data_IF_640495574492
#
_entry.id   IF_640495574492
#
_cell.length_a   1.000
_cell.length_b   1.000
_cell.length_c   1.000
_cell.angle_alpha   90.00
_cell.angle_beta   90.00
_cell.angle_gamma   90.00
#
_symmetry.space_group_name_H-M   'P 1'
#
loop_
_entity.id
_entity.type
_entity.pdbx_description
1 polymer ?
#
# COMPACT_ATOMS: atom_id res chain seq x y z
N UNK A 1 8.92 -19.50 -5.24
CA UNK A 1 7.84 -19.35 -3.76
C UNK A 1 7.63 -17.53 -3.87
N UNK A 2 7.92 -16.70 -4.04
CA UNK A 2 7.32 -15.59 -3.95
C UNK A 2 6.59 -15.33 -5.56
N UNK A 3 7.27 -15.92 -6.58
CA UNK A 3 6.67 -15.24 -8.07
C UNK A 3 4.85 -16.35 -8.13
N UNK A 4 4.96 -17.04 -7.22
CA UNK A 4 3.55 -17.68 -6.90
C UNK A 4 2.15 -17.17 -6.35
N UNK A 5 2.98 -16.47 -5.33
CA UNK A 5 2.44 -15.59 -5.15
C UNK A 5 1.69 -13.93 -5.71
N UNK A 6 2.83 -13.20 -6.19
CA UNK A 6 2.76 -12.05 -7.39
C UNK A 6 1.68 -12.89 -8.45
N UNK A 7 1.72 -14.10 -8.72
CA UNK A 7 0.90 -14.35 -10.10
C UNK A 7 -0.74 -14.80 -9.35
N UNK A 8 -0.82 -15.16 -8.37
CA UNK A 8 -1.98 -15.27 -7.70
C UNK A 8 -2.39 -13.98 -7.61
N UNK A 9 -2.03 -12.81 -7.26
CA UNK A 9 -2.14 -11.30 -6.59
C UNK A 9 -2.41 -10.61 -8.24
N UNK A 10 -1.84 -11.12 -9.44
CA UNK A 10 -1.88 -10.87 -10.53
C UNK A 10 -3.29 -11.10 -11.39
N UNK A 11 -4.11 -12.40 -11.04
CA UNK A 11 -5.47 -12.87 -11.92
C UNK A 11 -6.06 -12.11 -10.64
N UNK A 12 -6.10 -12.39 -10.02
CA UNK A 12 -7.21 -11.52 -8.67
C UNK A 12 -7.54 -10.27 -9.16
N UNK A 13 -9.10 -9.76 -8.81
CA UNK A 13 -9.64 -8.32 -9.24
C UNK A 13 -9.08 -7.28 -7.93
N UNK A 14 -8.80 -6.18 -8.31
CA UNK A 14 -8.27 -5.28 -7.76
C UNK A 14 -8.77 -4.98 -6.08
N UNK A 15 -10.26 -4.78 -6.33
CA UNK A 15 -11.04 -5.27 -5.13
C UNK A 15 -10.70 -6.09 -4.04
N UNK A 16 -10.51 -7.49 -4.85
CA UNK A 16 -9.89 -8.81 -3.52
C UNK A 16 -8.69 -8.68 -3.14
N UNK A 17 -7.67 -8.05 -3.90
CA UNK A 17 -6.63 -7.52 -3.59
C UNK A 17 -6.47 -6.58 -2.52
N UNK A 18 -7.20 -5.91 -2.59
CA UNK A 18 -7.38 -4.53 -1.38
C UNK A 18 -8.03 -4.77 -0.27
N UNK A 19 -8.65 -5.82 -0.21
CA UNK A 19 -9.27 -6.63 0.71
C UNK A 19 -8.39 -7.78 1.78
N UNK A 20 -7.31 -8.65 0.74
CA UNK A 20 -6.60 -9.20 1.35
C UNK A 20 -5.33 -8.58 1.70
N UNK A 21 -4.76 -7.31 1.43
CA UNK A 21 -3.93 -6.12 1.68
C UNK A 21 -4.40 -5.68 2.97
N UNK A 22 -5.65 -5.24 3.23
CA UNK A 22 -6.25 -4.76 4.15
C UNK A 22 -6.15 -5.86 5.19
N UNK A 23 -6.78 -7.40 5.48
CA UNK A 23 -6.30 -8.24 6.45
C UNK A 23 -4.84 -8.44 6.40
N UNK A 24 -3.88 -8.33 5.85
CA UNK A 24 -2.24 -8.31 5.41
C UNK A 24 -2.29 -7.05 6.76
N UNK A 25 -2.16 -5.97 6.75
CA UNK A 25 -2.14 -4.92 7.01
C UNK A 25 -2.89 -4.75 8.50
N UNK A 26 -4.13 -5.08 9.01
CA UNK A 26 -4.75 -5.92 10.12
C UNK A 26 -4.04 -7.04 10.87
N UNK A 27 -3.82 -7.66 10.24
CA UNK A 27 -3.11 -8.81 11.06
C UNK A 27 -1.24 -8.18 11.50
N UNK A 28 -0.36 -7.25 10.64
CA UNK A 28 0.96 -6.90 11.01
C UNK A 28 0.49 -5.59 12.24
N UNK A 29 -0.40 -4.76 12.28
CA UNK A 29 -1.31 -3.87 13.58
C UNK A 29 -1.25 -4.65 14.85
N UNK A 30 -1.78 -5.84 14.95
CA UNK A 30 -2.20 -6.82 15.83
C UNK A 30 -1.14 -7.88 16.64
N UNK A 31 -0.35 -8.21 15.36
CA UNK A 31 1.18 -8.68 15.71
C UNK A 31 1.99 -8.31 16.18
N UNK A 32 1.83 -6.96 17.01
CA UNK A 32 3.08 -6.17 16.82
C UNK A 32 4.16 -6.68 16.43
N UNK A 33 4.10 -7.02 14.78
CA UNK A 33 5.10 -7.00 14.30
C UNK A 33 6.44 -6.17 14.25
N UNK A 34 7.71 -6.20 13.78
CA UNK A 34 8.65 -5.51 13.24
C UNK A 34 8.39 -4.57 12.29
N UNK A 35 7.38 -4.49 11.23
CA UNK A 35 6.99 -3.22 10.38
C UNK A 35 5.78 -2.38 11.45
N UNK A 36 5.12 -2.70 12.36
CA UNK A 36 4.29 -1.95 13.26
C UNK A 36 5.30 -1.00 14.26
N UNK A 37 6.27 -1.62 14.86
CA UNK A 37 7.45 -1.37 15.46
C UNK A 37 8.05 0.02 14.48
N UNK A 38 8.78 -0.46 13.38
CA UNK A 38 9.18 0.96 12.40
C UNK A 38 8.33 2.08 11.89
N UNK A 39 7.12 1.80 11.90
CA UNK A 39 6.07 2.86 11.44
C UNK A 39 5.68 3.43 12.74
N UNK A 40 5.33 3.03 13.93
CA UNK A 40 5.16 3.74 14.74
C UNK A 40 6.63 4.63 15.19
N UNK A 41 7.35 3.80 15.28
CA UNK A 41 8.53 5.04 15.35
C UNK A 41 8.74 6.24 14.62
N UNK A 42 8.41 5.88 13.24
CA UNK A 42 8.50 6.74 12.41
C UNK A 42 7.31 7.77 12.55
N UNK A 43 6.27 7.82 12.67
CA UNK A 43 4.83 8.38 12.92
C UNK A 43 5.44 9.40 14.36
N UNK A 44 6.16 8.83 15.16
CA UNK A 44 6.47 9.33 16.27
C UNK A 44 7.27 10.74 16.19
N UNK A 45 7.98 10.32 15.20
CA UNK A 45 9.39 11.24 14.92
C UNK A 45 8.71 12.30 13.92
N UNK A 46 8.01 11.92 12.79
CA UNK A 46 7.68 12.95 11.76
C UNK A 46 6.23 13.52 12.27
N UNK A 47 6.10 13.33 13.03
CA UNK A 47 4.21 14.01 13.26
C UNK A 47 4.37 14.02 14.91
N UNK A 48 5.29 14.45 15.48
CA UNK A 48 5.17 14.55 16.81
C UNK A 48 3.95 15.66 17.71
N UNK A 49 3.88 16.09 16.52
CA UNK A 49 2.50 17.09 17.19
C UNK A 49 0.98 16.68 17.00
N UNK A 50 0.77 15.60 16.84
CA UNK A 50 -0.45 14.31 16.78
C UNK A 50 -0.33 13.86 18.31
N UNK A 51 -1.90 14.04 18.24
CA UNK A 51 -2.20 13.41 20.08
C UNK A 51 -1.89 11.92 19.60
N UNK A 52 -1.67 11.36 20.81
CA UNK A 52 -1.23 9.83 20.92
C UNK A 52 -2.38 8.93 20.26
N UNK A 53 -3.83 9.39 20.51
CA UNK A 53 -4.75 8.60 19.54
C UNK A 53 -4.34 8.52 17.82
N UNK A 54 -3.88 9.92 17.42
CA UNK A 54 -4.24 10.42 16.01
C UNK A 54 -2.69 9.51 15.36
N UNK A 55 -2.04 9.76 16.18
CA UNK A 55 -0.65 8.66 15.96
C UNK A 55 -1.19 6.93 15.90
N UNK A 56 -1.53 6.38 16.64
CA UNK A 56 -2.31 5.19 16.36
C UNK A 56 -2.44 4.92 15.52
N UNK A 57 -3.99 6.09 15.17
CA UNK A 57 -4.78 5.78 13.92
C UNK A 57 -4.02 5.93 12.61
N UNK A 58 -3.13 7.03 12.42
CA UNK A 58 -2.09 7.00 11.44
C UNK A 58 -1.20 5.69 11.51
N UNK A 59 -0.83 5.04 12.75
CA UNK A 59 0.11 3.31 12.18
C UNK A 59 -1.03 2.66 11.66
N UNK A 60 -2.14 2.52 11.91
CA UNK A 60 -2.93 1.73 11.66
C UNK A 60 -3.07 1.61 10.34
N UNK A 61 -3.71 2.76 9.82
CA UNK A 61 -3.95 3.44 8.79
C UNK A 61 -2.96 3.08 7.44
N UNK A 62 -1.69 3.58 7.98
CA UNK A 62 -0.15 2.79 7.07
C UNK A 62 0.26 1.56 6.68
N UNK A 63 -0.15 0.92 7.97
CA UNK A 63 0.02 -1.18 8.12
C UNK A 63 -0.99 -1.06 6.96
N UNK A 64 -2.31 -0.98 7.49
CA UNK A 64 -3.13 -1.47 5.95
C UNK A 64 -3.02 -1.23 4.80
N UNK A 65 -2.70 0.38 4.63
CA UNK A 65 -2.23 0.91 3.46
C UNK A 65 -0.98 0.40 2.13
N UNK A 66 0.02 -0.35 3.58
CA UNK A 66 1.12 -1.25 3.16
C UNK A 66 0.92 -2.28 3.11
N UNK A 67 -0.45 -3.11 3.48
CA UNK A 67 -0.73 -4.32 3.22
C UNK A 67 -0.92 -4.34 1.96
N UNK A 68 -2.11 -3.45 1.72
CA UNK A 68 -2.90 -2.99 0.56
C UNK A 68 -1.82 -2.85 -1.00
N UNK A 69 -0.68 -2.26 -0.67
CA UNK A 69 0.51 -2.20 -1.71
C UNK A 69 1.01 -3.37 -2.16
N UNK A 70 1.23 -3.92 -0.68
CA UNK A 70 1.79 -5.73 -1.31
C UNK A 70 1.17 -6.18 -2.23
N UNK A 71 -0.46 -6.21 -1.91
CA UNK A 71 -1.30 -7.29 -2.88
C UNK A 71 -1.56 -6.82 -4.05
N UNK A 72 -1.23 -5.38 -4.49
CA UNK A 72 -1.40 -4.83 -5.47
C UNK A 72 -0.42 -4.60 -6.46
N UNK A 73 1.15 -4.62 -5.67
CA UNK A 73 2.33 -4.61 -6.68
C UNK A 73 2.67 -6.68 -7.06
N UNK A 74 1.48 -7.96 -7.26
CA UNK A 74 1.90 -8.52 -8.18
C UNK A 74 0.78 -8.30 -9.12
N UNK A 75 -0.53 -7.61 -8.92
CA UNK A 75 -1.27 -6.94 -9.78
C UNK A 75 -1.05 -6.17 -10.71
N UNK A 76 0.55 -4.83 -10.05
CA UNK A 76 0.53 -3.98 -11.26
C UNK A 76 1.96 -4.20 -12.23
N UNK A 77 3.07 -5.34 -11.52
CA UNK A 77 4.04 -6.05 -12.25
C UNK A 77 3.81 -6.98 -13.31
N UNK A 78 2.86 -7.62 -13.25
CA UNK A 78 2.40 -8.75 -13.93
C UNK A 78 1.64 -8.42 -15.22
N UNK A 79 1.30 -7.32 -14.70
CA UNK A 79 -0.17 -7.09 -16.24
C UNK A 79 0.60 -5.95 -16.91
N UNK A 80 0.32 -5.14 -17.81
CA UNK A 80 1.02 -4.93 -19.19
C UNK A 80 0.18 -2.96 -18.93
N UNK A 81 1.31 -2.16 -19.08
CA UNK A 81 0.94 -0.78 -19.04
C UNK A 81 -0.44 -0.35 -19.50
N UNK A 82 -0.85 -0.47 -20.36
CA UNK A 82 -1.97 -0.28 -20.75
C UNK A 82 -3.35 -0.76 -20.27
N UNK A 83 -2.59 -2.08 -19.33
CA UNK A 83 -3.90 -2.39 -18.46
C UNK A 83 -3.93 -1.70 -17.53
N UNK A 84 -2.75 -1.26 -16.81
CA UNK A 84 -2.43 -0.81 -15.31
C UNK A 84 -3.00 0.79 -15.99
N UNK A 85 -3.21 1.36 -16.85
CA UNK A 85 -3.39 2.37 -17.13
C UNK A 85 -4.33 3.01 -16.91
N UNK A 86 -5.68 1.90 -16.85
CA UNK A 86 -6.89 2.01 -17.03
C UNK A 86 -7.62 2.49 -15.56
N UNK A 87 -7.04 1.98 -14.77
CA UNK A 87 -6.19 2.20 -12.94
C UNK A 87 -6.01 3.73 -12.56
N UNK A 88 -5.42 4.36 -13.66
CA UNK A 88 -5.20 5.61 -13.15
C UNK A 88 -6.51 6.69 -13.18
N UNK A 89 -6.74 7.44 -11.94
CA UNK A 89 -8.03 8.34 -11.64
C UNK A 89 -7.61 9.80 -11.74
N UNK A 90 -6.51 9.99 -11.47
CA UNK A 90 -6.03 11.43 -11.24
C UNK A 90 -4.62 11.26 -11.45
N UNK A 91 -3.98 12.36 -12.52
CA UNK A 91 -2.59 12.63 -12.75
C UNK A 91 -2.55 14.12 -12.37
N UNK A 92 -2.12 14.29 -11.33
CA UNK A 92 -1.27 15.62 -10.89
C UNK A 92 0.17 16.20 -11.49
N UNK A 93 0.37 17.53 -12.20
CA UNK A 93 1.60 17.64 -12.87
C UNK A 93 1.16 17.39 -14.29
N UNK A 94 0.63 17.01 -14.84
CA UNK A 94 0.59 16.71 -16.02
C UNK A 94 1.12 17.97 -16.96
N UNK A 95 1.99 18.92 -17.09
CA UNK A 95 2.43 19.97 -17.06
C UNK A 95 3.72 19.81 -16.65
N UNK A 96 4.13 19.07 -17.33
CA UNK A 96 5.93 18.88 -17.93
C UNK A 96 5.54 19.18 -19.26
N UNK A 97 5.92 19.86 -20.20
CA UNK A 97 5.83 20.30 -21.55
C UNK A 97 6.54 18.91 -22.30
N UNK A 98 5.51 18.60 -23.07
CA UNK A 98 6.49 18.27 -24.71
C UNK A 98 7.87 19.24 -24.80
N UNK A 99 8.61 18.78 -24.31
CA UNK A 99 9.67 19.70 -25.00
C UNK A 99 11.33 18.50 -24.88
N UNK A 100 11.78 17.63 -25.46
CA UNK A 100 12.91 17.28 -26.10
C UNK A 100 12.89 15.73 -25.47
#
# INVERSE_FOLDING_TARGET
MIEFFLKLFSIMPLKLNHWVGTLIGRLLYLSNSQSEQVVRKNIEICFPNLTKAQQQDLIKKSLIEAGKGLSESGFVWFNSFKHNAKHIVKNKGRTVSSRR
#
